data_IF_711813380613
#
_entry.id   IF_711813380613
#
_cell.length_a   1.000
_cell.length_b   1.000
_cell.length_c   1.000
_cell.angle_alpha   90.00
_cell.angle_beta   90.00
_cell.angle_gamma   90.00
#
_symmetry.space_group_name_H-M   'P 1'
#
loop_
_entity.id
_entity.type
_entity.pdbx_description
1 polymer ?
#
# COMPACT_ATOMS: atom_id res chain seq x y z
N UNK A 1 7.31 24.58 -8.66
CA UNK A 1 6.76 23.52 -9.89
C UNK A 1 7.39 21.89 -9.21
N UNK A 2 8.03 21.53 -8.15
CA UNK A 2 8.60 20.12 -7.95
C UNK A 2 6.98 19.24 -7.18
N UNK A 3 6.42 20.73 -6.37
CA UNK A 3 5.69 19.03 -5.41
C UNK A 3 4.19 18.78 -6.08
N UNK A 4 4.10 19.11 -7.68
CA UNK A 4 3.06 18.76 -8.32
C UNK A 4 3.35 17.35 -9.02
N UNK A 5 4.75 16.82 -9.48
CA UNK A 5 5.03 15.56 -9.55
C UNK A 5 5.33 14.22 -8.54
N UNK A 6 5.43 15.00 -7.28
CA UNK A 6 5.35 14.46 -5.86
C UNK A 6 4.29 13.50 -5.33
N UNK A 7 2.81 13.89 -5.63
CA UNK A 7 1.74 13.93 -5.92
C UNK A 7 0.82 12.10 -6.25
N UNK A 8 1.87 12.68 -7.82
CA UNK A 8 1.92 11.31 -8.40
C UNK A 8 2.54 10.08 -8.01
N UNK A 9 3.79 10.45 -7.21
CA UNK A 9 4.84 9.38 -7.22
C UNK A 9 4.33 8.90 -5.32
N UNK A 10 3.38 9.52 -4.75
CA UNK A 10 3.37 8.49 -3.59
C UNK A 10 2.40 8.07 -3.97
N UNK A 11 1.12 7.73 -4.40
CA UNK A 11 0.09 6.60 -5.09
C UNK A 11 1.01 6.00 -6.16
N UNK A 12 2.10 5.79 -6.40
CA UNK A 12 2.77 4.98 -7.37
C UNK A 12 3.98 4.13 -6.42
N UNK A 13 4.56 4.41 -5.41
CA UNK A 13 4.67 4.27 -4.24
C UNK A 13 3.76 3.16 -3.12
N UNK A 14 2.63 3.52 -3.16
CA UNK A 14 2.17 2.82 -2.73
C UNK A 14 1.69 1.61 -3.56
N UNK A 15 1.37 2.32 -4.47
CA UNK A 15 0.43 0.76 -5.44
C UNK A 15 1.80 -0.32 -5.53
N UNK A 16 3.24 0.02 -5.78
CA UNK A 16 4.43 -0.65 -5.92
C UNK A 16 4.44 -1.34 -4.71
N UNK A 17 4.13 -0.90 -3.71
CA UNK A 17 4.06 -1.67 -2.04
C UNK A 17 3.22 -2.78 -1.82
N UNK A 18 2.01 -2.32 -2.69
CA UNK A 18 0.55 -3.21 -2.46
C UNK A 18 1.16 -4.27 -3.52
N UNK A 19 1.84 -4.37 -4.74
CA UNK A 19 1.96 -5.44 -5.56
C UNK A 19 3.38 -6.71 -5.32
N UNK A 20 4.06 -5.86 -4.06
CA UNK A 20 5.09 -6.24 -4.16
C UNK A 20 4.20 -7.75 -2.28
N UNK A 21 3.45 -6.84 -2.12
CA UNK A 21 2.70 -7.89 -0.76
C UNK A 21 1.95 -8.90 -1.31
N UNK A 22 1.50 -8.50 -2.66
CA UNK A 22 0.23 -9.01 -3.79
C UNK A 22 1.48 -10.49 -3.79
N UNK A 23 2.23 -10.11 -4.50
CA UNK A 23 3.62 -11.10 -4.75
C UNK A 23 3.63 -12.17 -3.61
N UNK A 24 4.12 -11.59 -2.23
CA UNK A 24 4.52 -12.46 -1.35
C UNK A 24 3.40 -13.33 -0.55
N UNK A 25 1.83 -12.93 -0.76
CA UNK A 25 0.55 -13.62 -0.62
C UNK A 25 0.56 -14.70 -1.87
N UNK A 26 1.09 -14.75 -3.48
CA UNK A 26 0.70 -15.51 -4.12
C UNK A 26 2.19 -16.39 -3.66
N UNK A 27 3.35 -16.17 -3.22
CA UNK A 27 4.29 -17.39 -2.50
C UNK A 27 3.95 -17.62 -1.57
N UNK A 28 3.58 -17.23 -0.82
CA UNK A 28 3.09 -17.87 0.36
C UNK A 28 1.79 -18.96 0.57
N UNK A 29 0.82 -18.80 0.48
CA UNK A 29 -0.74 -18.28 0.12
C UNK A 29 -1.15 -19.01 -1.39
N UNK A 30 -0.84 -19.63 -2.10
CA UNK A 30 -0.77 -19.89 -3.03
C UNK A 30 -2.05 -18.71 -4.36
N UNK A 31 -1.97 -19.37 -5.10
CA UNK A 31 -2.57 -18.83 -6.33
C UNK A 31 -4.41 -18.03 -5.91
N UNK A 32 -5.57 -19.57 -5.27
CA UNK A 32 -6.53 -18.99 -4.42
C UNK A 32 -6.64 -17.85 -3.98
N UNK A 33 -5.50 -17.51 -2.70
CA UNK A 33 -5.97 -16.64 -1.82
C UNK A 33 -5.02 -15.34 -2.84
N UNK A 34 -4.48 -15.48 -3.74
CA UNK A 34 -3.16 -14.67 -4.22
C UNK A 34 -4.50 -13.58 -5.62
N UNK A 35 -5.17 -14.68 -6.39
CA UNK A 35 -6.69 -14.10 -6.65
C UNK A 35 -7.35 -13.22 -6.16
N UNK A 36 -7.52 -13.63 -4.95
CA UNK A 36 -8.30 -13.24 -4.31
C UNK A 36 -8.15 -12.09 -3.54
N UNK A 37 -6.75 -12.14 -3.45
CA UNK A 37 -6.06 -10.80 -2.75
C UNK A 37 -5.61 -9.53 -4.02
N UNK A 38 -5.73 -9.75 -5.20
CA UNK A 38 -5.29 -8.79 -6.36
C UNK A 38 -6.76 -8.62 -6.69
N UNK A 39 -8.31 -9.19 -6.94
CA UNK A 39 -9.17 -8.50 -6.53
C UNK A 39 -9.84 -8.06 -6.02
N UNK A 40 -9.30 -7.80 -4.43
CA UNK A 40 -9.95 -7.47 -3.32
C UNK A 40 -8.60 -7.34 -2.60
N UNK A 41 -7.99 -5.80 -2.97
CA UNK A 41 -6.86 -5.32 -2.43
C UNK A 41 -7.03 -4.66 -1.15
N UNK A 42 -7.82 -4.93 -0.07
CA UNK A 42 -8.17 -4.82 1.08
C UNK A 42 -7.71 -6.03 1.81
N UNK A 43 -8.13 -7.13 1.25
CA UNK A 43 -7.42 -8.42 1.49
C UNK A 43 -6.15 -8.76 1.94
N UNK A 44 -5.73 -8.53 0.43
CA UNK A 44 -3.70 -8.40 0.55
C UNK A 44 -3.36 -7.17 1.48
N UNK A 45 -3.90 -6.27 1.59
CA UNK A 45 -3.53 -5.54 2.98
C UNK A 45 -4.05 -5.96 4.71
N UNK A 46 -4.58 -6.48 4.44
CA UNK A 46 -5.06 -7.26 5.99
C UNK A 46 -4.42 -8.50 6.33
N UNK A 47 -4.01 -9.23 5.58
CA UNK A 47 -2.84 -10.14 5.18
C UNK A 47 -1.50 -9.85 5.27
N UNK A 48 -1.21 -8.55 4.30
CA UNK A 48 0.50 -7.90 4.73
C UNK A 48 0.31 -7.55 6.00
N UNK A 49 -0.51 -7.29 6.56
CA UNK A 49 -0.28 -6.59 8.14
C UNK A 49 -0.20 -7.56 8.85
N UNK A 50 -0.53 -9.05 8.99
CA UNK A 50 -0.99 -10.06 10.01
C UNK A 50 0.65 -10.24 9.42
N UNK A 51 1.23 -10.37 7.95
CA UNK A 51 2.22 -11.37 8.46
C UNK A 51 3.36 -10.29 8.06
N UNK A 52 2.91 -8.67 8.58
CA UNK A 52 4.06 -8.05 9.04
C UNK A 52 5.33 -8.47 10.01
N UNK A 53 4.59 -8.97 11.16
CA UNK A 53 6.27 -9.18 11.69
C UNK A 53 6.71 -10.75 11.52
N UNK A 54 6.47 -11.20 10.41
CA UNK A 54 7.11 -12.31 9.78
C UNK A 54 8.49 -11.73 9.10
N UNK A 55 9.86 -11.98 9.53
CA UNK A 55 10.94 -11.63 8.90
C UNK A 55 11.31 -12.09 8.02
N UNK A 56 10.46 -13.43 7.63
CA UNK A 56 11.55 -14.02 6.63
C UNK A 56 10.56 -13.32 5.17
N UNK A 57 9.43 -13.13 5.27
CA UNK A 57 8.73 -12.15 3.99
C UNK A 57 8.54 -10.57 3.77
N UNK A 58 9.65 -10.01 4.81
CA UNK A 58 10.37 -8.71 4.79
C UNK A 58 8.89 -7.77 4.11
N UNK A 59 8.10 -8.13 4.81
CA UNK A 59 6.86 -7.09 4.15
C UNK A 59 6.58 -5.89 5.87
N UNK A 60 7.32 -5.96 6.29
CA UNK A 60 7.11 -4.41 7.14
C UNK A 60 7.37 -2.76 6.52
N UNK A 61 8.67 -3.16 5.65
CA UNK A 61 9.00 -1.87 4.71
C UNK A 61 7.76 -1.42 3.80
N UNK A 62 7.62 -2.61 2.91
CA UNK A 62 6.35 -2.13 2.39
C UNK A 62 5.08 -2.10 2.58
N UNK A 63 4.43 -2.30 3.64
CA UNK A 63 3.27 -2.11 4.72
C UNK A 63 3.40 -0.64 5.31
N UNK A 64 4.90 -0.61 5.96
CA UNK A 64 4.81 0.78 6.17
C UNK A 64 4.76 1.94 5.31
N UNK A 65 4.98 1.71 4.15
CA UNK A 65 4.74 2.80 2.94
C UNK A 65 4.00 3.07 2.54
N UNK A 66 3.09 1.38 2.15
CA UNK A 66 1.46 1.60 1.89
C UNK A 66 0.65 2.03 2.96
N UNK A 67 1.25 2.12 4.06
CA UNK A 67 -0.10 2.60 4.73
C UNK A 67 0.43 3.98 5.06
N UNK A 68 1.88 4.21 5.25
CA UNK A 68 2.09 5.87 4.42
C UNK A 68 1.97 6.76 3.77
N UNK A 69 1.33 5.98 2.97
CA UNK A 69 1.35 6.99 1.36
C UNK A 69 -0.46 6.83 1.33
N UNK A 70 -1.21 6.34 1.92
CA UNK A 70 -1.99 6.23 2.49
C UNK A 70 -3.24 7.49 3.46
N UNK A 71 -1.92 7.15 4.42
CA UNK A 71 -1.96 8.31 5.72
C UNK A 71 -1.63 10.17 5.13
N UNK A 72 -0.58 9.87 4.15
CA UNK A 72 -0.38 11.29 4.15
C UNK A 72 -1.47 11.85 3.03
N UNK A 73 -1.86 11.02 1.94
CA UNK A 73 -2.89 11.01 0.99
C UNK A 73 -3.73 11.65 1.93
N UNK A 74 -4.53 10.78 2.92
CA UNK A 74 -5.57 11.73 3.25
C UNK A 74 -5.32 13.20 4.01
N UNK A 75 -4.53 13.58 4.97
CA UNK A 75 -3.52 14.57 5.05
C UNK A 75 -3.60 15.29 4.24
N UNK A 76 -3.00 14.85 2.93
CA UNK A 76 -2.85 16.38 2.24
C UNK A 76 -4.35 16.93 1.61
N UNK A 77 -5.16 15.27 1.25
CA UNK A 77 -6.55 15.95 0.78
C UNK A 77 -7.01 16.21 1.78
N UNK A 78 -7.15 16.55 2.92
CA UNK A 78 -7.99 17.14 4.08
C UNK A 78 -7.23 18.61 4.48
N UNK A 79 -6.19 18.65 4.38
CA UNK A 79 -5.20 20.38 3.93
C UNK A 79 -5.77 21.25 2.96
N UNK A 80 -5.58 20.24 1.55
CA UNK A 80 -5.75 20.85 0.61
C UNK A 80 -7.48 21.63 0.49
N UNK A 81 -7.99 20.51 0.89
CA UNK A 81 -9.74 20.55 0.43
C UNK A 81 -10.22 21.41 1.52
N UNK A 82 -9.44 21.90 2.73
CA UNK A 82 -10.24 23.08 3.36
C UNK A 82 -9.43 23.93 3.05
N UNK A 83 -8.83 24.91 2.07
CA UNK A 83 -8.23 26.10 1.16
C UNK A 83 -9.22 26.51 0.48
N UNK A 84 -10.52 25.93 0.16
CA UNK A 84 -11.17 26.33 -1.09
C UNK A 84 -12.40 27.23 -0.25
N UNK A 85 -12.37 28.19 0.38
CA UNK A 85 -13.23 29.95 0.66
C UNK A 85 -12.47 30.20 -0.56
#
# INVERSE_FOLDING_TARGET
MEFSANMGIGGVLAFIAGIWVLIKLFQKEGLLKGILGFICMLYTFIWGLQNMKNEDLKLKTPMYIWIGGIVLGIIINFAMGGGGE
#
